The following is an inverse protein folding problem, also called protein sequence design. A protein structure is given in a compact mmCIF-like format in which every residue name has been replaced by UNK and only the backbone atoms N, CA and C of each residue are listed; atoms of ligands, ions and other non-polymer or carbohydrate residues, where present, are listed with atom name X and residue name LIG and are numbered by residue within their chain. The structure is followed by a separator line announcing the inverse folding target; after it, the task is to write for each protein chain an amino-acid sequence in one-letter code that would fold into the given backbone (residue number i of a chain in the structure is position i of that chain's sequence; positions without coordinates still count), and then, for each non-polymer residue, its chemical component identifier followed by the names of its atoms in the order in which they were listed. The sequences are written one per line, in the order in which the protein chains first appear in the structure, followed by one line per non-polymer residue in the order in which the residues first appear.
data_IF_976054801512
#
_entry.id   IF_976054801512
#
_cell.length_a   1.000
_cell.length_b   1.000
_cell.length_c   1.000
_cell.angle_alpha   90.00
_cell.angle_beta   90.00
_cell.angle_gamma   90.00
#
_symmetry.space_group_name_H-M   'P 1'
#
loop_
_entity.id
_entity.type
_entity.pdbx_description
1 polymer ?
#
# COMPACT_ATOMS: atom_id res chain seq x y z
N UNK A 1 4.43 -11.20 15.61
CA UNK A 1 4.61 -11.07 14.10
C UNK A 1 5.16 -9.38 13.87
N UNK A 2 5.81 -9.75 12.66
CA UNK A 2 5.81 -8.22 12.04
C UNK A 2 4.44 -7.55 11.65
N UNK A 3 4.56 -6.51 11.37
CA UNK A 3 3.44 -5.74 10.93
C UNK A 3 3.69 -4.51 9.61
N UNK A 4 3.18 -3.93 8.79
CA UNK A 4 3.81 -3.22 7.91
C UNK A 4 2.49 -2.14 7.90
N UNK A 5 3.15 -0.83 8.40
CA UNK A 5 2.54 0.41 7.97
C UNK A 5 2.69 1.01 6.72
N UNK A 6 1.48 1.25 5.61
CA UNK A 6 1.53 1.52 3.89
C UNK A 6 0.61 3.06 4.31
N UNK A 7 1.35 3.96 3.62
CA UNK A 7 1.13 5.04 3.41
C UNK A 7 1.20 5.60 2.26
N UNK A 8 0.02 6.21 2.39
CA UNK A 8 0.14 6.75 0.22
C UNK A 8 0.40 8.02 0.25
N UNK A 9 1.72 7.92 -0.65
CA UNK A 9 2.25 9.21 -0.52
C UNK A 9 2.30 9.82 -2.26
N UNK A 10 1.60 9.33 -2.78
CA UNK A 10 1.20 10.12 -4.06
C UNK A 10 -0.02 9.26 -4.62
N UNK A 11 -0.55 10.26 -5.51
CA UNK A 11 -1.93 10.02 -6.14
C UNK A 11 -1.89 8.38 -6.58
N UNK A 12 -2.64 7.56 -6.87
CA UNK A 12 -3.20 6.73 -8.11
C UNK A 12 -4.19 6.69 -9.18
N UNK A 13 -4.77 8.10 -8.98
CA UNK A 13 -5.56 8.40 -10.28
C UNK A 13 -5.54 8.27 -11.51
N UNK A 14 -3.90 8.46 -12.06
CA UNK A 14 -3.15 8.83 -12.78
C UNK A 14 -2.74 7.51 -13.31
N UNK A 15 -2.47 6.09 -12.48
CA UNK A 15 -1.81 5.79 -12.55
C UNK A 15 -2.86 4.10 -13.35
N UNK A 16 -2.13 2.50 -13.51
CA UNK A 16 -2.95 1.75 -14.52
C UNK A 16 -3.93 1.62 -13.38
N UNK A 17 -5.21 0.81 -13.97
CA UNK A 17 -6.25 0.45 -13.24
C UNK A 17 -5.59 -0.36 -12.22
N UNK A 18 -5.09 -1.58 -12.87
CA UNK A 18 -4.70 -2.59 -12.01
C UNK A 18 -3.89 -1.88 -10.44
N UNK A 19 -2.96 -0.91 -10.42
CA UNK A 19 -2.67 -0.47 -9.16
C UNK A 19 -3.45 0.27 -8.46
N UNK A 20 -4.52 0.90 -9.04
CA UNK A 20 -5.98 2.02 -8.51
C UNK A 20 -6.41 0.55 -7.61
N UNK A 21 -6.68 -0.70 -8.20
CA UNK A 21 -7.80 -1.30 -7.67
C UNK A 21 -6.31 -2.04 -6.24
N UNK A 22 -5.16 -2.27 -6.22
CA UNK A 22 -4.47 -2.88 -5.18
C UNK A 22 -4.58 -1.65 -4.48
N UNK A 23 -4.74 -0.24 -4.49
CA UNK A 23 -4.42 0.84 -3.24
C UNK A 23 -6.06 0.73 -2.54
N UNK A 24 -7.18 0.72 -3.73
CA UNK A 24 -8.28 0.55 -2.98
C UNK A 24 -8.76 -1.09 -1.93
N UNK A 25 -8.21 -2.15 -2.68
CA UNK A 25 -8.05 -2.98 -1.92
C UNK A 25 -7.68 -2.76 -0.45
N UNK A 26 -6.39 -2.11 -0.44
CA UNK A 26 -5.69 -1.49 0.79
C UNK A 26 -5.85 -1.13 1.68
N UNK A 27 -7.16 -0.46 1.45
CA UNK A 27 -7.95 1.07 1.85
C UNK A 27 -7.39 2.20 1.81
N UNK A 28 -6.07 2.06 1.25
CA UNK A 28 -5.98 3.89 0.74
C UNK A 28 -6.75 4.41 0.22
N UNK A 29 -7.62 5.56 0.81
CA UNK A 29 -8.19 6.16 -0.06
C UNK A 29 -7.70 7.62 -0.64
N UNK A 30 -7.00 8.19 -0.13
CA UNK A 30 -6.55 9.38 -0.11
C UNK A 30 -5.14 9.66 0.15
N UNK A 31 -4.03 10.41 -0.36
CA UNK A 31 -2.70 10.92 -0.27
C UNK A 31 -2.73 10.89 1.69
N UNK A 32 -1.57 10.50 1.84
CA UNK A 32 -1.37 10.71 3.68
C UNK A 32 -2.39 9.18 4.19
N UNK A 33 -3.08 8.68 3.69
CA UNK A 33 -3.96 7.63 4.30
C UNK A 33 -2.80 6.69 4.60
N UNK A 34 -2.88 5.84 6.01
CA UNK A 34 -2.02 4.64 6.62
C UNK A 34 -3.12 4.05 6.19
N UNK A 35 -2.52 2.24 6.63
CA UNK A 35 -2.98 1.13 7.09
C UNK A 35 -2.21 0.21 7.39
N UNK A 36 -3.06 -0.76 8.46
CA UNK A 36 -1.20 -1.60 9.09
C UNK A 36 -2.21 -3.14 8.64
N UNK A 37 -0.80 -4.06 7.69
CA UNK A 37 -1.35 -5.14 7.17
C UNK A 37 -0.13 -6.06 7.96
N UNK A 38 -0.70 -7.04 7.93
CA UNK A 38 0.47 -8.19 8.67
C UNK A 38 1.53 -8.52 7.28
N UNK A 39 2.76 -8.29 8.09
CA UNK A 39 3.61 -9.24 7.11
C UNK A 39 3.83 -10.33 6.73
N UNK A 40 3.00 -10.47 5.12
CA UNK A 40 2.53 -12.08 4.90
C UNK A 40 3.24 -11.93 3.04
N UNK A 41 3.61 -12.71 2.85
CA UNK A 41 3.52 -12.84 1.06
C UNK A 41 2.42 -12.05 0.05
N UNK A 42 1.06 -12.33 0.81
CA UNK A 42 0.51 -11.74 -0.11
C UNK A 42 0.38 -10.13 -0.16
N UNK A 43 0.44 -9.80 1.08
CA UNK A 43 0.59 -7.87 1.50
C UNK A 43 1.83 -8.01 0.68
N UNK A 44 2.92 -8.38 0.97
CA UNK A 44 4.25 -8.15 0.08
C UNK A 44 4.01 -7.90 -1.50
N UNK A 45 3.59 -8.51 -2.20
CA UNK A 45 3.36 -9.03 -3.74
C UNK A 45 2.01 -7.86 -3.95
N UNK A 46 1.36 -7.12 -3.26
CA UNK A 46 0.59 -6.23 -3.30
C UNK A 46 1.72 -4.92 -3.44
N UNK A 47 2.08 -4.51 -2.47
CA UNK A 47 2.68 -3.82 -2.18
C UNK A 47 4.04 -3.55 -3.43
N UNK A 48 4.43 -4.81 -3.79
CA UNK A 48 5.81 -4.37 -4.83
C UNK A 48 5.38 -4.05 -5.66
N UNK A 49 3.52 -3.91 -6.25
CA UNK A 49 3.80 -3.54 -7.53
C UNK A 49 3.37 -1.89 -7.68
N UNK A 50 2.61 -1.63 -6.15
CA UNK A 50 2.40 0.08 -5.77
C UNK A 50 3.47 0.30 -5.17
N UNK A 51 4.82 0.09 -5.12
CA UNK A 51 5.83 0.61 -3.74
C UNK A 51 6.61 2.18 -4.58
N UNK A 52 6.25 2.67 -5.32
CA UNK A 52 6.72 3.72 -5.77
C UNK A 52 5.20 5.34 -5.25
N UNK A 53 3.95 4.36 -5.59
CA UNK A 53 2.90 5.16 -4.29
C UNK A 53 2.87 5.33 -2.76
N UNK A 54 3.30 4.05 -2.58
CA UNK A 54 3.50 4.04 -0.86
C UNK A 54 4.40 4.03 -0.56
N UNK A 55 4.48 5.03 0.86
CA UNK A 55 5.75 4.91 1.65
C UNK A 55 5.41 3.01 2.78
N UNK A 56 6.73 2.18 3.10
CA UNK A 56 6.02 1.14 4.32
C UNK A 56 7.09 1.39 5.19
N UNK A 57 6.75 1.12 6.47
CA UNK A 57 7.42 1.02 7.37
C UNK A 57 7.25 -0.20 8.25
N UNK A 58 7.94 -0.50 8.69
CA UNK A 58 8.32 -1.91 9.79
C UNK A 58 7.49 -1.79 10.87
N UNK A 59 6.64 -2.42 11.50
CA UNK A 59 6.26 -2.02 12.79
C UNK A 59 6.66 -3.42 13.61
N UNK A 60 7.34 -3.30 14.80
CA UNK A 60 7.48 -4.67 15.09
C UNK A 60 6.71 -5.08 16.70
#
# INVERSE_FOLDING_TARGET
MAQLKITLVRSAAHRLPKQRKIVKELGLGRINSSVIKPDDAATRGQIFHIAHLVDVEIIK
#
